data_IF_669301081590
#
_entry.id   IF_669301081590
#
_cell.length_a   1.000
_cell.length_b   1.000
_cell.length_c   1.000
_cell.angle_alpha   90.00
_cell.angle_beta   90.00
_cell.angle_gamma   90.00
#
_symmetry.space_group_name_H-M   'P 1'
#
loop_
_entity.id
_entity.type
_entity.pdbx_description
1 polymer ?
#
# COMPACT_ATOMS: atom_id res chain seq x y z
N UNK A 1 9.65 -40.92 -27.67
CA UNK A 1 8.38 -39.79 -28.66
C UNK A 1 7.40 -39.54 -27.51
N UNK A 2 6.71 -40.28 -27.67
CA UNK A 2 4.36 -40.13 -26.88
C UNK A 2 4.93 -39.23 -25.43
N UNK A 3 6.03 -40.29 -24.68
CA UNK A 3 6.24 -39.99 -23.30
C UNK A 3 7.14 -39.17 -22.77
N UNK A 4 8.26 -38.49 -23.78
CA UNK A 4 8.61 -37.22 -23.88
C UNK A 4 8.03 -36.16 -24.03
N UNK A 5 7.00 -35.87 -25.01
CA UNK A 5 5.69 -35.02 -25.42
C UNK A 5 5.54 -34.97 -24.36
N UNK A 6 4.61 -36.11 -23.71
CA UNK A 6 4.23 -35.98 -22.01
C UNK A 6 4.65 -35.40 -21.16
N UNK A 7 5.80 -35.34 -20.87
CA UNK A 7 6.74 -34.85 -19.15
C UNK A 7 6.96 -32.87 -20.06
N UNK A 8 7.67 -33.14 -21.24
CA UNK A 8 7.76 -31.74 -21.42
C UNK A 8 6.31 -30.88 -21.67
N UNK A 9 4.92 -31.22 -21.60
CA UNK A 9 3.94 -30.58 -21.65
C UNK A 9 3.66 -30.21 -20.00
N UNK A 10 3.55 -31.56 -19.11
CA UNK A 10 3.46 -31.40 -17.66
C UNK A 10 4.49 -30.24 -17.25
N UNK A 11 5.37 -30.42 -17.51
CA UNK A 11 6.36 -28.97 -17.19
C UNK A 11 6.03 -27.68 -18.03
N UNK A 12 6.02 -28.02 -18.80
CA UNK A 12 5.11 -26.34 -19.49
C UNK A 12 4.09 -25.51 -19.00
N UNK A 13 3.11 -26.69 -18.34
CA UNK A 13 1.71 -26.32 -17.10
C UNK A 13 2.45 -26.10 -15.94
N UNK A 14 3.70 -26.54 -15.42
CA UNK A 14 3.91 -26.29 -14.05
C UNK A 14 4.59 -24.81 -14.28
N UNK A 15 5.55 -24.70 -15.26
CA UNK A 15 6.20 -23.46 -15.15
C UNK A 15 5.04 -22.49 -15.05
N UNK A 16 4.03 -22.82 -16.28
CA UNK A 16 3.19 -21.78 -16.14
C UNK A 16 2.12 -21.08 -14.97
N UNK A 17 2.49 -22.58 -14.48
CA UNK A 17 1.43 -22.27 -13.09
C UNK A 17 2.21 -21.06 -12.05
N UNK A 18 3.65 -21.53 -12.12
CA UNK A 18 4.66 -20.90 -11.27
C UNK A 18 5.06 -19.67 -11.59
N UNK A 19 4.97 -19.20 -12.44
CA UNK A 19 5.25 -18.08 -13.05
C UNK A 19 3.92 -17.16 -13.19
N UNK A 20 2.73 -17.57 -13.57
CA UNK A 20 1.80 -16.98 -13.50
C UNK A 20 1.20 -16.58 -11.73
N UNK A 21 1.96 -17.11 -10.97
CA UNK A 21 1.51 -17.15 -9.24
C UNK A 21 2.36 -15.69 -9.00
N UNK A 22 3.60 -15.17 -9.19
CA UNK A 22 4.48 -14.23 -9.52
C UNK A 22 3.65 -12.91 -9.81
N UNK A 23 2.32 -12.73 -10.56
CA UNK A 23 1.08 -11.45 -11.53
C UNK A 23 0.44 -11.94 -10.85
N UNK A 24 -0.01 -12.09 -9.72
CA UNK A 24 -1.04 -11.33 -8.88
C UNK A 24 -0.45 -10.03 -7.77
N UNK A 25 -0.71 -8.65 -7.99
CA UNK A 25 -0.15 -7.83 -7.15
C UNK A 25 -1.45 -8.20 -5.67
N UNK A 26 -0.73 -9.38 -5.31
CA UNK A 26 -1.37 -8.98 -3.74
C UNK A 26 -1.39 -7.86 -2.83
N UNK A 27 -0.93 -6.74 -3.36
CA UNK A 27 -1.07 -5.41 -2.97
C UNK A 27 -1.57 -4.68 -4.53
N UNK A 28 -2.54 -4.64 -4.32
CA UNK A 28 -3.63 -3.17 -5.58
C UNK A 28 -2.94 -1.96 -4.49
N UNK A 29 -1.85 -1.88 -4.84
CA UNK A 29 -1.30 -0.48 -3.86
C UNK A 29 -2.36 0.47 -4.45
N UNK A 30 -3.10 0.70 -3.40
CA UNK A 30 -4.55 2.02 -3.20
C UNK A 30 -3.88 2.69 -3.46
N UNK A 31 -3.31 3.41 -4.40
CA UNK A 31 -2.54 5.04 -4.53
C UNK A 31 -3.61 5.66 -4.17
N UNK A 32 -3.46 6.77 -3.18
CA UNK A 32 -4.05 8.07 -3.28
C UNK A 32 -4.29 8.75 -4.54
N UNK A 33 -5.16 9.02 -4.61
CA UNK A 33 -5.60 9.81 -6.06
C UNK A 33 -5.56 11.22 -5.53
N UNK A 34 -6.63 11.50 -4.12
CA UNK A 34 -6.46 12.20 -3.53
C UNK A 34 -5.94 12.56 -1.85
N UNK A 35 -6.26 13.62 -1.62
CA UNK A 35 -5.29 14.10 -0.23
C UNK A 35 -6.93 15.37 0.51
N UNK A 36 -6.86 14.21 1.78
CA UNK A 36 -8.24 15.18 2.60
C UNK A 36 -7.60 16.21 2.81
N UNK A 37 -8.25 17.62 3.17
CA UNK A 37 -7.59 19.17 3.46
C UNK A 37 -7.48 18.73 5.26
N UNK A 38 -7.94 17.92 5.88
CA UNK A 38 -8.63 18.07 7.52
C UNK A 38 -9.07 16.63 7.85
N UNK A 39 -8.33 15.90 8.87
CA UNK A 39 -8.43 14.79 9.66
C UNK A 39 -9.55 15.60 10.74
N UNK A 40 -10.72 14.49 10.64
CA UNK A 40 -11.63 14.19 11.59
C UNK A 40 -11.04 14.05 12.77
N UNK A 41 -11.50 14.79 13.83
CA UNK A 41 -10.47 14.49 15.18
C UNK A 41 -11.33 13.42 15.88
N UNK A 42 -12.14 12.79 15.68
CA UNK A 42 -13.02 11.83 15.95
C UNK A 42 -12.70 10.70 15.15
N UNK A 43 -11.71 10.85 14.67
CA UNK A 43 -10.99 9.34 13.27
C UNK A 43 -9.65 9.17 14.42
N UNK A 44 -9.16 10.02 15.03
CA UNK A 44 -7.55 10.24 15.38
C UNK A 44 -7.35 9.06 16.38
N UNK A 45 -8.06 8.66 17.48
CA UNK A 45 -8.14 7.61 18.32
C UNK A 45 -8.42 6.33 17.50
N UNK A 46 -8.91 6.12 16.61
CA UNK A 46 -9.37 4.46 15.55
C UNK A 46 -8.28 4.28 14.93
N UNK A 47 -6.88 5.06 14.33
CA UNK A 47 -5.97 4.86 13.47
C UNK A 47 -5.13 3.77 13.83
N UNK A 48 -5.43 2.41 12.87
CA UNK A 48 -4.49 1.28 13.45
C UNK A 48 -3.12 1.51 12.84
N UNK A 49 -2.72 2.09 11.65
CA UNK A 49 -1.36 2.48 11.12
C UNK A 49 -1.24 3.66 10.43
N UNK A 50 0.07 3.48 9.89
CA UNK A 50 0.36 5.19 9.19
C UNK A 50 1.38 4.28 8.12
N UNK A 51 1.14 4.63 6.89
CA UNK A 51 2.19 4.73 5.96
C UNK A 51 2.31 6.06 5.08
N UNK A 52 3.37 6.05 4.64
CA UNK A 52 4.25 6.90 3.76
C UNK A 52 3.86 6.53 2.52
N UNK A 53 3.15 7.48 1.24
CA UNK A 53 3.22 6.91 -0.08
C UNK A 53 4.39 8.00 -1.08
N UNK A 54 5.54 7.56 -1.36
CA UNK A 54 6.49 8.37 -2.20
C UNK A 54 5.58 8.64 -3.77
N UNK A 55 6.63 9.50 -4.54
CA UNK A 55 6.06 9.85 -5.76
C UNK A 55 7.15 8.96 -6.45
N UNK A 56 6.86 7.50 -6.78
CA UNK A 56 8.39 7.06 -7.30
C UNK A 56 7.48 6.34 -8.57
N UNK A 57 6.52 7.07 -8.92
CA UNK A 57 6.13 6.80 -9.95
C UNK A 57 5.14 5.61 -10.75
N UNK A 58 5.44 4.30 -9.33
CA UNK A 58 3.98 4.22 -8.96
C UNK A 58 2.59 4.35 -8.26
N UNK A 59 2.83 5.46 -7.58
CA UNK A 59 1.64 6.49 -7.49
C UNK A 59 2.06 7.82 -8.11
N UNK A 60 1.70 8.58 -8.43
CA UNK A 60 1.85 9.80 -8.75
C UNK A 60 1.70 11.23 -7.45
N UNK A 61 1.41 11.01 -6.66
CA UNK A 61 1.16 11.69 -5.73
C UNK A 61 1.76 11.50 -4.27
N UNK A 62 2.59 12.56 -3.47
CA UNK A 62 3.29 11.84 -2.43
C UNK A 62 2.00 12.14 -1.34
N UNK A 63 1.74 11.29 -0.44
CA UNK A 63 0.64 11.14 0.65
C UNK A 63 1.07 10.70 1.71
N UNK A 64 0.25 10.80 3.11
CA UNK A 64 0.64 10.09 4.00
C UNK A 64 -1.03 9.30 4.25
N UNK A 65 -0.76 7.73 4.03
CA UNK A 65 -1.70 7.07 4.49
C UNK A 65 -2.46 6.90 5.93
N UNK A 66 -2.85 6.97 6.19
CA UNK A 66 -3.77 6.29 7.88
C UNK A 66 -4.76 5.63 7.51
N UNK A 67 -4.22 4.06 8.44
CA UNK A 67 -5.54 3.06 8.60
C UNK A 67 -6.14 3.46 9.53
N UNK A 68 -7.89 3.50 8.78
CA UNK A 68 -8.57 3.36 10.13
C UNK A 68 -9.36 2.85 9.83
N UNK A 69 -9.61 1.91 11.30
CA UNK A 69 -10.48 0.49 11.06
C UNK A 69 -10.43 -0.38 9.60
N UNK A 70 -11.20 -0.33 8.65
CA UNK A 70 -10.84 -1.42 7.47
C UNK A 70 -10.54 -0.20 6.15
N UNK A 71 -10.90 1.28 6.67
CA UNK A 71 -10.89 2.34 5.39
C UNK A 71 -9.37 3.33 5.65
N UNK A 72 -8.91 3.60 4.38
CA UNK A 72 -7.57 4.53 4.11
C UNK A 72 -8.26 5.70 4.38
N UNK A 73 -7.27 6.71 4.91
CA UNK A 73 -7.32 8.06 4.73
C UNK A 73 -5.84 8.64 4.43
N UNK A 74 -6.31 9.03 3.24
CA UNK A 74 -5.29 10.29 2.47
C UNK A 74 -4.74 11.30 2.97
N UNK A 75 -3.60 12.02 3.34
CA UNK A 75 -3.32 13.41 3.37
C UNK A 75 -2.16 13.67 3.12
N UNK A 76 -2.12 14.90 2.41
CA UNK A 76 -1.20 15.85 2.24
C UNK A 76 0.28 15.79 3.75
N UNK A 77 1.31 15.42 3.03
CA UNK A 77 2.21 15.54 4.12
C UNK A 77 2.47 17.04 4.69
N UNK A 78 2.39 18.12 4.11
CA UNK A 78 2.28 19.00 4.70
C UNK A 78 1.63 19.83 5.26
N UNK A 79 0.58 19.36 5.66
CA UNK A 79 -0.42 19.02 6.29
C UNK A 79 -0.19 19.46 8.24
N UNK A 80 -0.31 20.56 8.53
CA UNK A 80 -0.16 21.24 9.86
C UNK A 80 -0.36 20.24 11.40
N UNK A 81 -2.06 20.30 11.28
CA UNK A 81 -2.51 19.33 11.66
C UNK A 81 -2.27 17.64 11.92
N UNK A 82 -2.17 17.54 10.67
CA UNK A 82 -1.15 15.86 10.94
C UNK A 82 0.01 15.78 11.57
N UNK A 83 0.80 17.01 11.31
CA UNK A 83 2.46 16.28 11.65
C UNK A 83 2.10 16.97 13.20
N UNK A 84 1.27 17.66 13.49
CA UNK A 84 1.16 18.19 15.13
C UNK A 84 0.49 17.00 15.90
N UNK A 85 -0.20 16.27 15.43
CA UNK A 85 -0.72 14.64 15.69
C UNK A 85 0.31 13.86 15.69
N UNK A 86 1.26 13.45 14.72
CA UNK A 86 2.28 12.47 14.41
C UNK A 86 3.35 12.98 15.93
N UNK A 87 3.57 14.10 16.07
CA UNK A 87 4.35 14.50 16.71
C UNK A 87 3.86 14.04 18.36
N UNK A 88 2.78 13.94 18.45
CA UNK A 88 2.10 14.06 19.91
C UNK A 88 2.36 12.39 19.38
N UNK A 89 1.95 11.42 19.03
CA UNK A 89 1.43 10.30 18.67
C UNK A 89 3.01 9.27 18.53
N UNK A 90 3.86 9.92 18.29
CA UNK A 90 5.59 9.34 18.54
C UNK A 90 6.21 10.17 18.46
N UNK A 91 6.95 10.85 19.28
CA UNK A 91 7.45 11.89 20.06
C UNK A 91 9.02 11.46 19.90
N UNK A 92 9.48 10.05 19.04
CA UNK A 92 10.82 9.89 18.67
C UNK A 92 10.86 9.09 17.64
N UNK A 93 10.25 9.45 16.69
CA UNK A 93 10.35 8.86 14.89
C UNK A 93 10.48 9.32 14.13
N UNK A 94 10.96 10.92 14.30
CA UNK A 94 11.43 12.00 13.56
C UNK A 94 12.49 12.51 13.95
N UNK A 95 13.50 11.61 13.75
CA UNK A 95 15.05 11.85 13.92
C UNK A 95 15.46 11.48 12.34
#
# INVERSE_FOLDING_TARGET
>A
MKRVILVLLLCATLCCVLYCADGLPTNFAHCCTEVARRIPRNLLPHVTGMRIQKNNGICNIRAVVLHVNNKQICLDPKNRSLQKWIQKRHPKKMM
#
